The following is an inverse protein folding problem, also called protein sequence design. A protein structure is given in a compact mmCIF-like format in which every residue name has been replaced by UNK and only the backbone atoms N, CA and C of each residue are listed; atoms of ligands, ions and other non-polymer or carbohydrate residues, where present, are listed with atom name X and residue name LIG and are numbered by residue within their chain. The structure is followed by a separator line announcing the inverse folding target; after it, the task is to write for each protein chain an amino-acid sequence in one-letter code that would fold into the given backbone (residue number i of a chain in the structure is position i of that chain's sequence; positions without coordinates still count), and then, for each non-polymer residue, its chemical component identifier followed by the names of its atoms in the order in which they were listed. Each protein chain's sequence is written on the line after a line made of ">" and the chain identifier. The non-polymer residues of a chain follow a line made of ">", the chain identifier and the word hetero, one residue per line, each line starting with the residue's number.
data_IF_667974230074
#
_entry.id   IF_667974230074
#
_cell.length_a   1.000
_cell.length_b   1.000
_cell.length_c   1.000
_cell.angle_alpha   90.00
_cell.angle_beta   90.00
_cell.angle_gamma   90.00
#
_symmetry.space_group_name_H-M   'P 1'
#
loop_
_entity.id
_entity.type
_entity.pdbx_description
1 polymer ?
#
# COMPACT_ATOMS: atom_id res chain seq x y z
N UNK A 1 27.52 5.21 -28.27
CA UNK A 1 26.20 5.05 -27.86
C UNK A 1 25.87 4.93 -26.40
N UNK A 2 25.36 5.99 -26.22
CA UNK A 2 24.50 4.86 -24.61
C UNK A 2 23.72 4.63 -24.76
N UNK A 3 23.71 3.27 -23.34
CA UNK A 3 23.22 2.37 -23.97
C UNK A 3 21.89 2.92 -22.82
N UNK A 4 20.36 2.16 -22.28
CA UNK A 4 19.56 2.58 -21.25
C UNK A 4 20.06 1.55 -20.18
N UNK A 5 20.04 2.55 -18.83
CA UNK A 5 20.04 1.84 -17.69
C UNK A 5 18.98 0.13 -17.51
N UNK A 6 19.31 -1.04 -17.10
CA UNK A 6 18.26 -1.72 -16.60
C UNK A 6 19.00 -2.36 -15.58
N UNK A 7 18.48 -1.82 -14.27
CA UNK A 7 18.89 -2.67 -13.51
C UNK A 7 18.49 -3.93 -13.20
N UNK A 8 19.60 -4.75 -12.94
CA UNK A 8 19.23 -5.92 -12.16
C UNK A 8 18.71 -6.02 -10.45
N UNK A 9 18.33 -7.46 -10.64
CA UNK A 9 18.18 -7.81 -9.08
C UNK A 9 19.04 -7.33 -7.81
N UNK A 10 20.16 -8.29 -9.06
CA UNK A 10 21.16 -8.19 -6.94
C UNK A 10 22.00 -6.64 -7.44
N UNK A 11 21.45 -5.73 -7.84
CA UNK A 11 21.73 -4.36 -7.60
C UNK A 11 20.91 -3.19 -7.15
N UNK A 12 19.81 -3.80 -6.44
CA UNK A 12 18.50 -3.37 -6.09
C UNK A 12 19.09 -3.35 -4.59
N UNK A 13 19.10 -2.17 -3.73
CA UNK A 13 18.79 -1.52 -2.26
C UNK A 13 17.05 -1.84 -1.82
N UNK A 14 16.97 -2.27 -1.17
CA UNK A 14 15.63 -1.34 -0.20
C UNK A 14 16.02 -1.08 0.41
N UNK A 15 15.02 -0.22 1.28
CA UNK A 15 15.34 0.41 1.94
C UNK A 15 13.75 0.47 2.89
N UNK A 16 13.69 0.48 4.38
CA UNK A 16 12.17 0.66 5.25
C UNK A 16 12.27 1.89 5.65
N UNK A 17 11.13 2.34 5.39
CA UNK A 17 9.99 3.91 5.72
C UNK A 17 9.00 3.37 6.77
N UNK A 18 8.81 4.23 7.62
CA UNK A 18 7.35 3.98 8.60
C UNK A 18 6.57 5.65 8.01
N UNK A 19 5.31 5.40 7.86
CA UNK A 19 4.41 6.58 7.52
C UNK A 19 3.09 6.63 8.36
N UNK A 20 2.93 7.72 9.17
CA UNK A 20 1.94 7.54 9.74
C UNK A 20 0.58 8.20 8.61
N UNK A 21 0.02 7.29 8.90
CA UNK A 21 -1.78 7.48 8.07
C UNK A 21 -2.62 8.47 8.74
N UNK A 22 -2.48 8.58 10.23
CA UNK A 22 -3.10 9.53 11.26
C UNK A 22 -3.97 11.18 10.42
N UNK A 23 -5.22 11.54 10.20
CA UNK A 23 -5.90 12.15 9.21
C UNK A 23 -5.31 12.35 7.75
N UNK A 24 -4.96 11.63 7.57
CA UNK A 24 -4.96 11.53 6.15
C UNK A 24 -5.67 10.66 5.03
N UNK A 25 -6.04 11.41 3.83
CA UNK A 25 -6.89 10.85 2.70
C UNK A 25 -6.33 9.50 2.17
N UNK A 26 -7.11 8.71 2.17
CA UNK A 26 -6.53 7.36 1.57
C UNK A 26 -6.39 7.20 0.60
N UNK A 27 -6.92 7.77 -0.62
CA UNK A 27 -6.45 7.85 -1.81
C UNK A 27 -4.82 8.46 -2.10
N UNK A 28 -4.71 9.74 -1.72
CA UNK A 28 -3.36 10.05 -1.62
C UNK A 28 -2.32 9.34 -0.75
N UNK A 29 -2.94 8.94 0.55
CA UNK A 29 -2.01 7.92 0.76
C UNK A 29 -1.12 6.62 -0.26
N UNK A 30 -2.36 6.30 -0.62
CA UNK A 30 -2.51 5.29 -1.27
C UNK A 30 -1.24 5.29 -2.75
N UNK A 31 -1.82 6.51 -3.03
CA UNK A 31 -0.85 6.69 -4.83
C UNK A 31 0.27 7.07 -4.32
N UNK A 32 0.82 7.80 -3.27
CA UNK A 32 2.22 7.85 -2.77
C UNK A 32 2.69 7.02 -2.56
N UNK A 33 2.39 6.16 -1.58
CA UNK A 33 2.74 4.22 -1.00
C UNK A 33 3.26 3.50 -2.19
N UNK A 34 1.93 3.30 -3.37
CA UNK A 34 2.31 3.01 -4.54
C UNK A 34 3.50 2.90 -5.41
N UNK A 35 3.84 4.57 -5.65
CA UNK A 35 4.68 5.22 -6.16
C UNK A 35 5.93 4.94 -5.70
N UNK A 36 6.44 4.68 -4.30
CA UNK A 36 7.42 4.03 -3.69
C UNK A 36 7.23 2.42 -3.69
N UNK A 37 6.93 1.77 -3.56
CA UNK A 37 6.67 0.29 -3.56
C UNK A 37 7.14 -0.24 -4.47
N UNK A 38 6.79 0.22 -5.82
CA UNK A 38 7.32 0.15 -7.14
C UNK A 38 8.42 0.51 -7.75
N UNK A 39 9.29 1.50 -6.70
CA UNK A 39 10.63 2.30 -6.71
C UNK A 39 10.33 3.80 -7.81
N UNK A 40 9.63 4.14 -8.32
CA UNK A 40 9.55 5.10 -9.66
C UNK A 40 9.67 6.39 -9.05
N UNK A 41 10.54 6.64 -7.66
CA UNK A 41 11.38 7.55 -7.06
C UNK A 41 12.68 6.99 -7.29
N UNK A 42 13.29 6.27 -7.45
CA UNK A 42 14.35 6.04 -7.99
C UNK A 42 14.88 6.14 -9.21
N UNK A 43 16.24 7.01 -9.12
CA UNK A 43 16.98 7.04 -10.74
C UNK A 43 16.85 5.34 -12.04
N UNK A 44 17.27 4.39 -10.76
CA UNK A 44 17.18 3.30 -10.93
C UNK A 44 15.95 2.75 -11.57
N UNK A 45 14.95 3.00 -11.63
CA UNK A 45 13.43 2.54 -11.92
C UNK A 45 13.48 1.86 -13.15
N UNK A 46 13.30 0.29 -13.60
CA UNK A 46 13.12 -0.39 -14.32
C UNK A 46 11.73 -1.34 -14.61
N UNK A 47 11.02 -1.17 -15.32
CA UNK A 47 9.99 -1.76 -15.31
C UNK A 47 9.58 -3.51 -14.68
N UNK A 48 10.79 -4.43 -15.21
CA UNK A 48 10.64 -5.37 -15.03
C UNK A 48 11.38 -5.70 -13.87
N UNK A 49 11.66 -5.13 -13.01
CA UNK A 49 12.46 -5.09 -11.80
C UNK A 49 12.01 -4.83 -10.16
N UNK A 50 11.85 -4.98 -9.39
CA UNK A 50 11.09 -4.70 -8.03
C UNK A 50 12.38 -3.91 -7.57
N UNK A 51 12.48 -2.40 -7.82
CA UNK A 51 13.09 -1.62 -7.42
C UNK A 51 12.73 -0.46 -5.92
N UNK A 52 11.42 -1.14 -5.73
CA UNK A 52 10.71 -0.52 -4.39
C UNK A 52 11.18 -0.68 -3.16
N UNK A 53 10.73 -0.16 -2.32
CA UNK A 53 11.42 0.17 -0.69
C UNK A 53 10.01 -0.67 0.17
N UNK A 54 10.49 -1.30 1.20
CA UNK A 54 9.31 -1.17 2.06
C UNK A 54 9.07 -0.10 2.96
N UNK A 55 7.32 -0.30 3.07
CA UNK A 55 6.80 0.33 3.87
C UNK A 55 6.38 -0.35 5.01
N UNK A 56 5.89 0.44 6.22
CA UNK A 56 5.24 0.78 7.29
C UNK A 56 4.36 1.42 7.28
N UNK A 57 3.26 1.22 7.43
CA UNK A 57 1.96 2.46 7.66
C UNK A 57 1.28 2.39 9.27
N UNK A 58 1.65 3.15 9.62
CA UNK A 58 0.98 2.95 11.44
C UNK A 58 -0.05 4.02 11.17
N UNK A 59 -1.25 3.93 12.11
CA UNK A 59 -2.37 4.55 12.21
C UNK A 59 -3.47 4.59 11.22
N UNK A 60 -3.31 3.17 10.57
CA UNK A 60 -4.25 3.45 9.63
C UNK A 60 -5.56 3.25 9.96
N UNK A 61 -6.34 2.98 11.05
CA UNK A 61 -7.34 3.28 11.50
C UNK A 61 -7.89 4.67 11.81
N UNK A 62 -6.99 5.08 11.84
CA UNK A 62 -7.16 6.96 11.62
C UNK A 62 -7.53 7.34 10.27
N UNK A 63 -7.18 6.59 9.24
CA UNK A 63 -7.34 7.05 8.00
C UNK A 63 -9.21 7.31 7.60
N UNK A 64 -9.10 8.98 6.79
CA UNK A 64 -10.22 9.33 6.21
C UNK A 64 -10.48 8.93 4.81
N UNK A 65 -12.02 9.25 4.37
CA UNK A 65 -12.19 9.45 2.85
C UNK A 65 -13.23 10.86 3.35
N UNK A 66 -13.21 11.57 1.97
CA UNK A 66 -13.93 12.68 1.84
C UNK A 66 -15.17 12.57 1.17
N UNK A 67 -16.46 13.52 1.42
CA UNK A 67 -17.85 13.42 1.16
C UNK A 67 -18.69 12.60 2.10
N UNK A 68 -19.16 11.86 0.78
CA UNK A 68 -20.45 10.99 1.89
C UNK A 68 -19.83 9.37 1.68
N UNK A 69 -18.31 9.35 1.03
CA UNK A 69 -17.64 7.99 1.29
C UNK A 69 -17.52 7.10 2.37
N UNK A 70 -17.77 7.47 3.75
CA UNK A 70 -17.81 6.79 4.45
C UNK A 70 -19.19 5.63 4.81
N UNK A 71 -20.23 6.22 4.40
CA UNK A 71 -21.22 5.21 4.20
C UNK A 71 -21.52 4.79 2.66
N UNK A 72 -21.04 5.40 1.97
CA UNK A 72 -21.72 5.32 0.26
C UNK A 72 -20.37 4.18 -0.03
N UNK A 73 -19.46 4.55 0.09
CA UNK A 73 -17.70 3.63 -0.53
C UNK A 73 -18.10 2.58 0.27
N UNK A 74 -18.68 1.28 -0.97
CA UNK A 74 -18.81 -0.41 -0.30
C UNK A 74 -17.55 -1.00 -1.12
N UNK A 75 -17.30 -1.87 -0.28
CA UNK A 75 -16.68 -2.97 -0.91
C UNK A 75 -17.27 -4.11 -1.04
N UNK A 76 -17.51 -4.73 -2.47
CA UNK A 76 -17.65 -6.27 -2.47
C UNK A 76 -17.06 -7.33 -2.40
N UNK A 77 -17.49 -8.35 -1.86
CA UNK A 77 -16.42 -9.78 -1.91
C UNK A 77 -17.67 -10.92 -2.30
N UNK A 78 -17.25 -12.03 -2.65
CA UNK A 78 -18.36 -13.40 -3.72
C UNK A 78 -17.26 -14.44 -2.95
N UNK A 79 -18.03 -15.53 -2.52
CA UNK A 79 -17.73 -16.61 -2.10
C UNK A 79 -17.53 -18.01 -3.08
N UNK A 80 -18.23 -17.51 -4.04
CA UNK A 80 -18.21 -18.26 -5.20
C UNK A 80 -19.53 -19.10 -5.20
N UNK A 81 -20.44 -18.98 -4.25
CA UNK A 81 -21.36 -19.73 -4.36
C UNK A 81 -22.81 -18.96 -4.69
N UNK A 82 -24.06 -19.37 -5.17
CA UNK A 82 -25.20 -18.90 -5.69
C UNK A 82 -25.65 -18.33 -4.33
N UNK A 83 -25.94 -16.56 -4.98
CA UNK A 83 -26.15 -15.42 -3.94
C UNK A 83 -25.09 -15.15 -2.75
N UNK A 84 -24.38 -15.64 -3.02
CA UNK A 84 -22.78 -15.33 -1.99
C UNK A 84 -21.92 -13.96 -2.07
N UNK A 85 -23.14 -12.88 -2.57
CA UNK A 85 -22.19 -11.56 -2.44
C UNK A 85 -22.46 -11.05 -1.29
N UNK A 86 -21.58 -10.47 -0.47
CA UNK A 86 -21.34 -9.90 0.78
C UNK A 86 -20.85 -8.13 0.64
N UNK A 87 -21.48 -7.20 1.36
CA UNK A 87 -21.41 -5.85 1.12
C UNK A 87 -20.50 -5.27 2.61
N UNK A 88 -19.81 -4.46 2.32
CA UNK A 88 -19.85 -3.70 3.58
C UNK A 88 -18.99 -2.35 3.48
N UNK A 89 -19.57 -1.38 3.75
CA UNK A 89 -19.13 0.18 3.69
C UNK A 89 -17.46 0.45 4.46
N UNK A 90 -17.19 1.72 4.24
CA UNK A 90 -15.92 1.94 4.29
C UNK A 90 -15.72 2.03 6.25
N UNK A 91 -16.86 2.82 6.75
CA UNK A 91 -16.52 2.84 8.00
C UNK A 91 -16.67 1.34 8.30
N UNK A 92 -17.69 0.94 8.60
CA UNK A 92 -17.58 -0.86 9.34
C UNK A 92 -16.31 -1.80 8.76
N UNK A 93 -15.76 -1.34 7.26
CA UNK A 93 -14.45 -1.61 6.50
C UNK A 93 -13.73 -1.62 7.70
N UNK A 94 -13.17 0.22 8.32
CA UNK A 94 -12.42 0.16 9.08
C UNK A 94 -12.28 -0.17 10.72
N UNK A 95 -13.46 0.04 10.92
CA UNK A 95 -14.34 -0.64 12.21
C UNK A 95 -13.47 -2.51 12.64
N UNK A 96 -13.70 -2.74 11.68
CA UNK A 96 -13.18 -4.23 11.49
C UNK A 96 -12.22 -4.72 11.22
N UNK A 97 -11.68 -4.29 10.26
CA UNK A 97 -10.07 -4.38 9.93
C UNK A 97 -9.83 -3.13 9.22
N UNK A 98 -8.90 -2.50 10.47
CA UNK A 98 -8.10 -1.92 9.84
C UNK A 98 -6.94 -1.62 8.88
N UNK A 99 -7.07 -0.51 8.21
CA UNK A 99 -5.67 -0.83 7.08
C UNK A 99 -6.18 -1.87 6.09
N UNK A 100 -7.37 -2.72 5.85
CA UNK A 100 -7.26 -3.36 4.87
C UNK A 100 -7.92 -2.34 3.62
N UNK A 101 -9.01 -1.20 4.31
CA UNK A 101 -9.12 -0.23 3.14
C UNK A 101 -8.22 -0.06 2.22
N UNK A 102 -7.09 0.52 2.84
CA UNK A 102 -5.55 0.63 2.40
C UNK A 102 -4.89 0.16 1.83
N UNK A 103 -4.56 -1.18 2.19
CA UNK A 103 -4.05 -2.13 1.39
C UNK A 103 -4.97 -2.81 -0.04
N UNK A 104 -6.31 -2.92 -0.21
CA UNK A 104 -7.25 -2.55 -0.97
C UNK A 104 -6.56 -1.88 -2.14
N UNK A 105 -6.66 -0.28 -1.46
CA UNK A 105 -6.24 0.59 -2.42
C UNK A 105 -5.22 0.61 -3.33
N UNK A 106 -4.16 0.59 -2.58
CA UNK A 106 -2.59 0.36 -2.56
C UNK A 106 -2.61 -1.37 -3.93
N UNK A 107 -3.23 -2.29 -3.53
CA UNK A 107 -3.18 -3.21 -4.74
C UNK A 107 -4.24 -2.93 -5.86
N UNK A 108 -5.11 -2.14 -5.56
CA UNK A 108 -5.63 -1.15 -6.84
C UNK A 108 -5.00 -0.42 -7.79
N UNK A 109 -3.80 0.19 -7.56
CA UNK A 109 -3.10 1.10 -8.13
C UNK A 109 -1.48 0.16 -8.44
N UNK A 110 -1.43 -1.28 -8.19
CA UNK A 110 -0.28 -1.45 -8.42
C UNK A 110 -0.58 -2.54 -9.64
N UNK A 111 0.58 -2.61 -10.57
CA UNK A 111 0.23 -3.17 -11.44
C UNK A 111 0.14 -4.58 -11.07
N UNK A 112 -0.67 -5.00 -12.21
CA UNK A 112 -1.37 -7.16 -12.20
C UNK A 112 -0.33 -7.93 -12.88
N UNK A 113 -0.47 -8.95 -12.07
CA UNK A 113 0.55 -9.73 -12.03
C UNK A 113 1.57 -10.23 -11.33
N UNK A 114 2.68 -10.94 -11.07
CA UNK A 114 3.34 -11.78 -10.51
C UNK A 114 4.39 -10.42 -9.70
N UNK A 115 4.92 -9.53 -10.31
CA UNK A 115 5.70 -8.67 -10.05
C UNK A 115 5.02 -7.82 -9.39
N UNK A 116 4.04 -7.37 -9.31
CA UNK A 116 2.92 -6.12 -8.67
C UNK A 116 2.40 -7.16 -7.28
N UNK A 117 2.30 -8.18 -7.60
CA UNK A 117 1.96 -9.52 -5.98
C UNK A 117 3.62 -9.32 -5.28
N UNK A 118 4.43 -9.65 -5.64
CA UNK A 118 5.73 -9.26 -4.93
C UNK A 118 5.91 -8.26 -4.33
N UNK A 119 5.62 -6.96 -5.03
CA UNK A 119 5.54 -5.20 -4.60
C UNK A 119 4.24 -5.53 -3.64
N UNK A 120 3.70 -5.61 -3.49
CA UNK A 120 2.15 -5.95 -2.54
C UNK A 120 2.58 -6.06 -0.93
N UNK A 121 3.65 -7.55 -1.05
CA UNK A 121 3.99 -8.05 0.05
C UNK A 121 4.66 -6.80 0.77
N UNK A 122 5.66 -5.96 0.11
CA UNK A 122 6.31 -5.17 1.04
C UNK A 122 5.90 -4.12 1.65
N UNK A 123 4.20 -4.28 1.49
CA UNK A 123 3.56 -3.41 2.55
C UNK A 123 3.45 -3.59 3.66
N UNK A 124 3.29 -3.64 4.93
CA UNK A 124 2.82 -3.91 6.18
C UNK A 124 1.97 -2.64 6.69
N UNK A 125 0.85 -3.14 6.86
CA UNK A 125 -0.22 -1.71 7.43
C UNK A 125 -0.80 -2.50 9.14
N UNK A 126 -0.42 -1.55 9.50
CA UNK A 126 -1.17 -1.40 11.11
C UNK A 126 -1.79 -0.05 11.48
N UNK A 127 -3.10 -0.44 11.99
CA UNK A 127 -4.19 0.14 12.75
C UNK A 127 -3.70 0.98 13.80
N UNK A 128 -3.00 0.76 14.50
CA UNK A 128 -2.25 1.47 16.02
C UNK A 128 -1.01 2.16 15.67
N UNK A 129 -0.38 2.85 16.25
CA UNK A 129 0.60 3.28 16.29
C UNK A 129 2.16 2.67 16.93
N UNK A 130 1.87 1.22 16.51
CA UNK A 130 3.04 0.12 16.80
C UNK A 130 2.96 -0.74 15.83
N UNK A 131 4.20 -0.67 15.55
CA UNK A 131 4.68 -1.80 14.63
C UNK A 131 5.89 -3.00 15.33
N UNK A 132 6.05 -4.28 14.72
CA UNK A 132 6.84 -5.22 14.84
C UNK A 132 8.54 -4.65 14.18
N UNK A 133 8.61 -4.03 13.35
CA UNK A 133 9.88 -3.92 12.73
C UNK A 133 10.52 -2.90 12.91
N UNK A 134 10.98 -2.97 14.61
CA UNK A 134 12.09 -2.34 14.94
C UNK A 134 13.48 -2.33 15.00
N UNK A 135 13.53 -4.22 14.67
CA UNK A 135 14.81 -4.34 14.30
C UNK A 135 15.86 -3.81 12.63
N UNK A 136 14.20 -3.41 11.76
CA UNK A 136 14.52 -2.79 10.23
C UNK A 136 15.31 -1.46 10.39
N UNK A 137 14.97 -0.63 11.47
CA UNK A 137 14.74 0.66 12.05
C UNK A 137 14.35 1.69 10.60
N UNK A 138 13.03 1.12 10.50
CA UNK A 138 11.99 1.98 9.36
C UNK A 138 12.52 4.09 9.54
N UNK A 139 12.93 4.17 8.53
CA UNK A 139 13.07 6.25 8.35
C UNK A 139 12.00 6.46 8.42
N UNK A 140 11.57 7.56 8.87
CA UNK A 140 10.25 8.08 9.11
C UNK A 140 10.38 9.00 7.37
N UNK A 141 8.97 8.86 6.97
CA UNK A 141 9.08 9.30 5.77
C UNK A 141 7.32 10.51 5.70
N UNK A 142 7.49 11.37 5.48
CA UNK A 142 6.45 12.49 5.57
C UNK A 142 5.85 12.72 4.07
N UNK A 143 4.62 12.54 4.06
CA UNK A 143 3.70 12.56 3.09
C UNK A 143 2.69 13.51 2.90
#
# INVERSE_FOLDING_TARGET
>A
MTKTFSAKPADVTHEWFVIDATDKVLGRVASEVTLRLRGKHKAIYTPHVDTGDFIVIINAARLRVTGAKPLDKIYYSHSGYPGGISAINFKDMQAKFPGRALEKAVKGMLPKGPLGYAMIKKLKVYGGAEHPHTAQQPKVLEI
#
